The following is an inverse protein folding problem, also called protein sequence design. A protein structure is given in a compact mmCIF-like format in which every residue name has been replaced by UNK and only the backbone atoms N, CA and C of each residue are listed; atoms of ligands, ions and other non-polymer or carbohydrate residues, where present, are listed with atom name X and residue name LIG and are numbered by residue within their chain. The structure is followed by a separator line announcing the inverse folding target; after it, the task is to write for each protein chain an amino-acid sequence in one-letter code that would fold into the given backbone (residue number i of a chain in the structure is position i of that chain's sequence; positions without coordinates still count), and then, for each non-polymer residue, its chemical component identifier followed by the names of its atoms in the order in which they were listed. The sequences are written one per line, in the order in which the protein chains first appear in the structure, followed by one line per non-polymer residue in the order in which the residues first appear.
data_IF_550081221449
#
_entry.id   IF_550081221449
#
_cell.length_a   1.000
_cell.length_b   1.000
_cell.length_c   1.000
_cell.angle_alpha   90.00
_cell.angle_beta   90.00
_cell.angle_gamma   90.00
#
_symmetry.space_group_name_H-M   'P 1'
#
loop_
_entity.id
_entity.type
_entity.pdbx_description
1 polymer ?
#
# COMPACT_ATOMS: atom_id res chain seq x y z
N UNK A 1 -36.14 14.56 -0.85
CA UNK A 1 -35.54 14.05 0.68
C UNK A 1 -35.04 12.96 0.64
N UNK A 2 -33.72 13.06 1.79
CA UNK A 2 -32.83 11.94 1.64
C UNK A 2 -32.99 11.12 2.45
N UNK A 3 -34.25 11.65 3.45
CA UNK A 3 -34.55 10.14 4.68
C UNK A 3 -36.28 10.29 4.42
N UNK A 4 -37.04 10.90 3.89
CA UNK A 4 -38.48 10.64 3.64
C UNK A 4 -39.07 10.93 4.59
N UNK A 5 -38.62 12.30 5.72
CA UNK A 5 -39.02 12.59 7.23
C UNK A 5 -40.49 13.61 6.70
N UNK A 6 -41.49 13.29 7.65
CA UNK A 6 -42.20 13.82 8.07
C UNK A 6 -42.24 15.57 7.95
N UNK A 7 -42.79 16.36 6.94
CA UNK A 7 -42.55 18.29 6.77
C UNK A 7 -43.84 18.48 7.55
N UNK A 8 -43.65 19.06 8.62
CA UNK A 8 -44.90 19.25 9.33
C UNK A 8 -45.03 20.81 9.16
N UNK A 9 -46.78 21.09 8.23
CA UNK A 9 -47.65 22.32 8.08
C UNK A 9 -47.74 22.54 9.47
N UNK A 10 -48.26 24.40 9.60
CA UNK A 10 -48.96 24.60 10.46
C UNK A 10 -50.57 24.10 10.90
N UNK A 11 -51.12 23.25 9.82
CA UNK A 11 -52.42 22.52 9.96
C UNK A 11 -52.34 21.70 10.44
N UNK A 12 -51.37 20.62 10.56
CA UNK A 12 -50.84 19.28 10.65
C UNK A 12 -51.25 18.93 12.26
N UNK A 13 -51.95 17.59 12.45
CA UNK A 13 -51.90 17.35 13.75
C UNK A 13 -50.94 16.35 14.41
N UNK A 14 -50.44 16.37 15.57
CA UNK A 14 -49.42 15.89 16.03
C UNK A 14 -49.46 14.34 16.47
N UNK A 15 -48.97 13.81 15.52
CA UNK A 15 -49.19 12.14 15.60
C UNK A 15 -47.48 11.72 16.44
N UNK A 16 -47.90 11.05 17.33
CA UNK A 16 -46.66 9.73 17.98
C UNK A 16 -46.48 9.14 16.55
N UNK A 17 -47.49 8.44 16.30
CA UNK A 17 -47.22 7.51 15.00
C UNK A 17 -45.73 8.06 13.79
N UNK A 18 -46.09 9.39 13.59
CA UNK A 18 -45.27 9.59 12.60
C UNK A 18 -43.68 10.05 13.39
N UNK A 19 -43.79 10.72 14.63
CA UNK A 19 -42.46 10.95 15.42
C UNK A 19 -41.88 9.58 15.00
N UNK A 20 -42.42 8.27 15.53
CA UNK A 20 -41.96 6.69 15.85
C UNK A 20 -41.57 6.43 14.06
N UNK A 21 -41.89 7.02 13.24
CA UNK A 21 -41.71 6.89 12.14
C UNK A 21 -40.57 7.28 11.76
N UNK A 22 -40.60 8.54 11.94
CA UNK A 22 -39.07 9.59 11.26
C UNK A 22 -38.05 9.25 12.37
N UNK A 23 -38.18 8.61 13.44
CA UNK A 23 -37.22 8.35 14.29
C UNK A 23 -36.73 7.08 13.39
N UNK A 24 -37.43 6.08 13.54
CA UNK A 24 -36.96 4.75 12.61
C UNK A 24 -36.49 4.78 11.28
N UNK A 25 -36.27 6.00 10.42
CA UNK A 25 -35.75 6.07 9.24
C UNK A 25 -34.49 6.48 9.73
N UNK A 26 -34.26 7.86 10.79
CA UNK A 26 -33.51 8.23 10.71
C UNK A 26 -32.64 7.52 11.56
N UNK A 27 -32.89 6.25 12.38
CA UNK A 27 -31.76 5.26 12.90
C UNK A 27 -31.71 4.31 12.27
N UNK A 28 -32.46 3.88 10.82
CA UNK A 28 -31.96 3.27 9.88
C UNK A 28 -30.99 3.94 8.91
N UNK A 29 -31.00 5.52 8.45
CA UNK A 29 -29.75 5.87 7.83
C UNK A 29 -29.11 6.20 8.61
N UNK A 30 -28.74 6.11 10.07
CA UNK A 30 -27.55 6.57 10.37
C UNK A 30 -26.83 4.82 10.36
N UNK A 31 -27.65 3.93 10.90
CA UNK A 31 -26.78 2.16 10.81
C UNK A 31 -26.48 2.15 9.54
N UNK A 32 -26.91 2.76 8.32
CA UNK A 32 -26.37 2.63 6.94
C UNK A 32 -25.12 3.10 6.93
N UNK A 33 -25.25 4.52 7.10
CA UNK A 33 -24.21 5.29 7.00
C UNK A 33 -22.76 4.86 7.84
N UNK A 34 -23.24 4.59 8.66
CA UNK A 34 -22.03 4.11 9.98
C UNK A 34 -21.69 2.36 9.18
N UNK A 35 -22.48 2.21 8.66
CA UNK A 35 -21.86 0.93 7.74
C UNK A 35 -21.22 1.04 6.64
N UNK A 36 -21.22 2.08 5.98
CA UNK A 36 -20.54 3.10 4.89
C UNK A 36 -19.23 3.00 5.03
N UNK A 37 -19.37 3.42 6.45
CA UNK A 37 -18.31 4.35 6.90
C UNK A 37 -17.27 3.47 7.01
N UNK A 38 -17.67 2.30 7.57
CA UNK A 38 -16.52 1.17 8.38
C UNK A 38 -16.46 0.39 7.13
N UNK A 39 -17.21 0.02 5.94
CA UNK A 39 -16.79 -0.54 4.48
C UNK A 39 -15.68 0.50 4.12
N UNK A 40 -15.58 1.96 4.04
CA UNK A 40 -15.04 2.39 3.40
C UNK A 40 -13.36 2.35 3.99
N UNK A 41 -13.15 2.30 5.36
CA UNK A 41 -11.98 2.56 6.39
C UNK A 41 -11.63 1.11 5.64
N UNK A 42 -12.26 -0.62 5.90
CA UNK A 42 -11.65 -1.68 5.22
C UNK A 42 -10.88 -1.85 4.28
N UNK A 43 -11.64 -0.68 3.47
CA UNK A 43 -11.76 -0.71 1.64
C UNK A 43 -9.79 0.06 1.59
N UNK A 44 -10.27 0.93 1.98
CA UNK A 44 -8.86 2.05 2.10
C UNK A 44 -7.57 1.85 2.19
N UNK A 45 -7.01 1.65 0.80
CA UNK A 45 -5.39 1.19 0.98
C UNK A 45 -4.62 2.18 1.54
N UNK A 46 -4.01 1.41 3.08
CA UNK A 46 -2.90 2.43 3.78
C UNK A 46 -1.46 2.00 2.73
N UNK A 47 -1.28 3.71 2.37
CA UNK A 47 0.44 3.80 1.89
C UNK A 47 1.19 4.13 3.40
N UNK A 48 2.43 3.20 2.59
CA UNK A 48 3.73 4.08 3.51
C UNK A 48 4.96 4.54 2.67
N UNK A 49 5.70 5.98 2.93
CA UNK A 49 6.60 6.27 2.44
C UNK A 49 7.78 6.17 2.94
N UNK A 50 8.80 5.77 2.60
CA UNK A 50 10.14 5.88 3.10
C UNK A 50 11.26 5.77 2.47
N UNK A 51 12.31 5.80 3.06
CA UNK A 51 13.70 5.73 2.77
C UNK A 51 14.65 4.79 3.81
N UNK A 52 16.12 4.44 2.90
CA UNK A 52 16.36 3.76 3.44
C UNK A 52 17.90 4.32 2.76
N UNK A 53 19.19 3.99 3.64
CA UNK A 53 20.57 3.84 2.87
C UNK A 53 21.17 2.54 2.89
N UNK A 54 22.11 1.59 1.38
CA UNK A 54 22.00 0.88 1.59
C UNK A 54 23.25 0.52 2.33
N UNK A 55 23.52 -0.82 2.83
CA UNK A 55 24.41 -1.34 3.64
C UNK A 55 25.41 -2.15 3.21
N UNK A 56 25.28 -2.62 1.92
CA UNK A 56 26.16 -3.52 1.22
C UNK A 56 25.46 -4.54 2.12
N UNK A 57 24.88 -5.13 2.49
CA UNK A 57 24.62 -6.32 3.01
C UNK A 57 23.92 -7.38 1.47
N UNK A 58 24.25 -8.72 2.21
CA UNK A 58 23.67 -9.19 0.30
C UNK A 58 22.38 -9.12 0.63
N UNK A 59 21.57 -9.59 1.51
CA UNK A 59 20.42 -9.13 1.90
C UNK A 59 19.81 -8.10 2.54
N UNK A 60 19.11 -7.66 3.10
CA UNK A 60 18.50 -6.65 3.79
C UNK A 60 17.11 -6.93 4.06
N UNK A 61 16.15 -6.79 5.40
CA UNK A 61 14.75 -6.56 5.36
C UNK A 61 14.42 -5.29 5.85
N UNK A 62 13.99 -4.78 5.47
CA UNK A 62 13.41 -2.82 5.40
C UNK A 62 11.86 -3.13 6.43
N UNK A 63 11.99 -3.14 7.68
CA UNK A 63 10.27 -3.64 8.31
C UNK A 63 9.63 -2.12 8.14
N UNK A 64 8.79 -2.43 8.00
CA UNK A 64 7.33 -1.15 7.83
C UNK A 64 6.28 -1.83 8.75
N UNK A 65 6.55 -2.91 9.54
CA UNK A 65 5.51 -3.64 10.58
C UNK A 65 4.25 -4.26 10.55
N UNK A 66 3.97 -4.49 8.62
CA UNK A 66 3.59 -4.78 8.43
C UNK A 66 3.36 -5.74 6.63
N UNK A 67 2.76 -6.73 6.46
CA UNK A 67 2.95 -7.36 5.15
C UNK A 67 2.55 -6.43 3.79
N UNK A 68 3.24 -5.89 2.99
CA UNK A 68 2.91 -4.93 1.91
C UNK A 68 2.32 -5.77 1.47
N UNK A 69 1.18 -5.08 0.07
CA UNK A 69 0.57 -5.90 -1.07
C UNK A 69 1.05 -5.78 -1.88
N UNK A 70 2.01 -4.66 -2.27
CA UNK A 70 2.79 -3.92 -3.46
C UNK A 70 3.96 -3.44 -2.65
N UNK A 71 5.59 -3.08 -3.10
CA UNK A 71 6.36 -2.34 -2.78
C UNK A 71 6.86 -1.53 -3.90
N UNK A 72 6.91 -0.46 -4.47
CA UNK A 72 7.56 0.50 -5.28
C UNK A 72 8.72 0.80 -4.81
N UNK A 73 10.40 0.34 -4.94
CA UNK A 73 11.71 0.97 -4.88
C UNK A 73 12.38 1.69 -6.16
N UNK A 74 12.86 2.76 -5.75
CA UNK A 74 13.36 3.53 -6.40
C UNK A 74 15.18 4.27 -5.65
N UNK A 75 16.31 4.09 -6.45
CA UNK A 75 17.38 4.63 -5.88
C UNK A 75 17.06 6.39 -6.34
N UNK A 76 17.68 7.32 -5.33
CA UNK A 76 17.12 8.59 -5.30
C UNK A 76 17.62 9.71 -6.29
N UNK A 77 18.73 8.65 -7.00
CA UNK A 77 18.43 9.48 -8.60
C UNK A 77 17.25 9.15 -9.71
N UNK A 78 16.23 8.48 -9.56
CA UNK A 78 15.39 7.86 -10.42
C UNK A 78 16.01 6.40 -11.40
N UNK A 79 17.16 6.26 -10.66
CA UNK A 79 17.57 5.04 -11.97
C UNK A 79 16.93 4.03 -11.37
N UNK A 80 15.76 3.06 -12.43
CA UNK A 80 15.26 1.65 -12.48
C UNK A 80 16.89 0.85 -12.64
N UNK A 81 17.44 1.11 -14.05
CA UNK A 81 18.28 0.01 -14.86
C UNK A 81 19.70 0.70 -14.99
N UNK A 82 20.64 0.12 -15.05
CA UNK A 82 21.93 0.37 -15.30
C UNK A 82 22.62 -0.60 -16.50
N UNK A 83 23.11 0.00 -16.75
CA UNK A 83 24.04 -0.38 -18.25
C UNK A 83 25.33 -0.47 -18.22
N UNK A 84 26.00 -0.74 -17.41
CA UNK A 84 27.17 -1.33 -16.94
C UNK A 84 27.49 -2.61 -17.36
N UNK A 85 27.45 -3.07 -18.36
CA UNK A 85 28.08 -4.01 -19.25
C UNK A 85 27.31 -5.30 -18.89
N UNK A 86 25.95 -5.16 -18.01
CA UNK A 86 24.97 -6.27 -18.12
C UNK A 86 23.94 -5.76 -17.30
N UNK A 87 22.86 -5.88 -17.40
CA UNK A 87 21.74 -5.95 -16.57
C UNK A 87 21.47 -5.62 -15.03
N UNK A 88 21.32 -4.61 -14.87
CA UNK A 88 21.54 -4.32 -13.09
C UNK A 88 20.26 -3.52 -12.65
N UNK A 89 19.96 -3.91 -11.80
CA UNK A 89 18.28 -3.42 -11.04
C UNK A 89 18.96 -2.66 -9.85
N UNK A 90 18.27 -1.43 -9.88
CA UNK A 90 18.60 -0.72 -9.15
C UNK A 90 16.96 0.25 -8.80
N UNK A 91 16.01 -0.45 -8.97
CA UNK A 91 14.39 0.04 -8.70
C UNK A 91 13.59 -1.27 -9.44
N UNK A 92 11.99 -1.25 -8.62
CA UNK A 92 11.39 -1.81 -9.24
C UNK A 92 9.69 -2.03 -8.37
N UNK A 93 8.90 -2.08 -8.87
CA UNK A 93 7.48 -2.72 -8.23
C UNK A 93 7.59 -4.16 -8.29
N UNK A 94 7.78 -4.49 -6.44
CA UNK A 94 7.64 -5.94 -6.25
C UNK A 94 5.65 -6.26 -5.62
N UNK A 95 5.11 -7.22 -6.12
CA UNK A 95 3.54 -7.28 -5.81
C UNK A 95 3.64 -8.44 -4.62
N UNK A 96 2.66 -9.00 -4.17
CA UNK A 96 2.87 -10.22 -3.01
C UNK A 96 2.78 -11.38 -4.04
N UNK A 97 4.01 -12.18 -3.84
CA UNK A 97 3.94 -13.25 -4.33
C UNK A 97 4.75 -13.09 -6.10
N UNK A 98 4.90 -11.34 -6.45
CA UNK A 98 5.65 -11.29 -7.54
C UNK A 98 6.65 -10.26 -7.41
N UNK A 99 8.62 -11.16 -7.21
CA UNK A 99 9.08 -10.31 -6.99
C UNK A 99 9.64 -9.90 -8.03
N UNK A 100 10.86 -8.47 -7.65
CA UNK A 100 11.66 -8.09 -8.28
C UNK A 100 12.70 -8.98 -8.67
N UNK A 101 12.77 -9.71 -9.63
CA UNK A 101 13.97 -10.49 -10.49
C UNK A 101 15.28 -10.00 -10.89
N UNK A 102 16.57 -10.02 -10.53
CA UNK A 102 17.90 -10.32 -11.60
C UNK A 102 18.12 -11.55 -11.40
N UNK A 103 18.32 -11.81 -13.43
CA UNK A 103 19.32 -12.59 -13.78
C UNK A 103 20.80 -12.55 -14.02
N UNK A 104 21.00 -13.75 -13.79
CA UNK A 104 22.48 -14.17 -14.36
C UNK A 104 22.71 -14.63 -15.70
N UNK A 105 23.37 -14.07 -16.69
CA UNK A 105 23.35 -14.59 -18.28
C UNK A 105 23.30 -16.15 -18.49
N UNK A 106 23.32 -16.88 -17.00
CA UNK A 106 23.50 -18.53 -17.17
C UNK A 106 23.27 -19.13 -16.21
N UNK A 107 22.17 -18.19 -15.32
CA UNK A 107 22.06 -18.87 -13.58
C UNK A 107 20.76 -18.18 -13.45
N UNK A 108 19.87 -18.81 -12.23
CA UNK A 108 18.71 -18.44 -12.02
C UNK A 108 18.72 -17.25 -11.49
N UNK A 109 16.61 -16.86 -11.60
CA UNK A 109 16.35 -15.40 -11.61
C UNK A 109 16.41 -15.38 -9.81
N UNK A 110 16.87 -14.25 -9.18
CA UNK A 110 17.20 -14.26 -8.24
C UNK A 110 16.70 -12.80 -7.63
N UNK A 111 15.70 -12.82 -6.41
CA UNK A 111 14.64 -11.73 -5.97
C UNK A 111 15.58 -10.82 -5.86
N UNK A 112 15.24 -9.24 -6.16
CA UNK A 112 16.19 -8.09 -5.37
C UNK A 112 15.18 -7.40 -4.92
N UNK A 113 14.15 -7.64 -5.02
CA UNK A 113 12.82 -6.67 -3.97
C UNK A 113 11.63 -8.40 -4.02
N UNK A 114 11.99 -8.47 -2.56
CA UNK A 114 10.73 -9.23 -2.33
C UNK A 114 9.83 -8.93 -1.18
N UNK A 115 8.59 -9.22 -1.24
CA UNK A 115 7.80 -9.07 -0.03
C UNK A 115 7.57 -9.97 1.24
N UNK A 116 7.80 -9.25 2.25
CA UNK A 116 8.34 -10.34 3.42
C UNK A 116 7.11 -9.94 4.32
N UNK A 117 6.83 -11.34 5.72
CA UNK A 117 5.89 -10.91 6.32
C UNK A 117 5.41 -9.41 7.57
N UNK A 118 6.81 -8.89 7.39
CA UNK A 118 6.75 -7.58 8.07
C UNK A 118 7.33 -6.57 7.53
N UNK A 119 7.39 -6.16 5.85
CA UNK A 119 8.01 -5.80 5.26
C UNK A 119 8.61 -6.44 3.69
N UNK A 120 9.79 -5.67 3.35
CA UNK A 120 10.22 -6.21 2.24
C UNK A 120 11.44 -6.21 2.36
N UNK A 121 12.20 -7.34 1.75
CA UNK A 121 13.80 -7.64 1.51
C UNK A 121 14.31 -6.73 0.21
N UNK A 122 15.71 -6.44 0.44
CA UNK A 122 16.40 -5.91 -0.71
C UNK A 122 17.18 -7.04 -0.56
N UNK A 123 18.19 -6.63 -2.05
CA UNK A 123 19.15 -7.83 -2.34
C UNK A 123 19.97 -6.77 -3.38
N UNK A 124 21.70 -7.34 -2.78
CA UNK A 124 22.70 -6.71 -3.02
C UNK A 124 23.73 -7.69 -3.28
N UNK A 125 23.82 -7.85 -5.05
CA UNK A 125 24.76 -8.91 -5.59
C UNK A 125 26.24 -8.63 -5.84
N UNK A 126 27.07 -9.20 -5.22
CA UNK A 126 28.77 -9.22 -5.57
C UNK A 126 29.04 -9.07 -6.80
N UNK A 127 28.52 -9.07 -7.80
CA UNK A 127 28.41 -8.78 -9.44
C UNK A 127 27.68 -7.22 -9.74
N UNK A 128 27.26 -7.11 -8.65
CA UNK A 128 26.46 -5.72 -9.10
C UNK A 128 25.14 -5.55 -10.24
N UNK A 129 24.66 -6.97 -10.16
CA UNK A 129 23.64 -7.08 -10.84
C UNK A 129 22.28 -6.26 -10.41
N UNK A 130 22.22 -6.69 -8.85
CA UNK A 130 20.97 -6.14 -7.87
C UNK A 130 22.10 -4.60 -7.01
N UNK A 131 21.50 -3.61 -7.40
CA UNK A 131 22.01 -2.24 -6.82
C UNK A 131 20.91 -2.06 -5.69
N UNK A 132 19.91 -3.19 -5.16
CA UNK A 132 18.98 -2.92 -3.95
C UNK A 132 19.75 -2.50 -2.90
N UNK A 133 21.18 -2.55 -2.46
CA UNK A 133 21.41 -2.16 -1.15
C UNK A 133 23.09 -2.06 -1.34
N UNK A 134 23.35 -1.17 -2.15
CA UNK A 134 24.86 -0.59 -2.09
C UNK A 134 24.65 0.34 -1.44
N UNK A 135 26.08 0.38 -0.88
CA UNK A 135 26.65 0.99 0.50
C UNK A 135 26.83 2.47 0.13
N UNK A 136 25.85 3.40 1.16
CA UNK A 136 25.48 4.79 0.89
C UNK A 136 24.75 5.31 -0.04
N UNK A 137 24.15 4.31 -1.04
CA UNK A 137 23.08 4.40 -1.73
C UNK A 137 22.13 5.22 -1.10
N UNK A 138 21.22 6.04 -1.05
CA UNK A 138 19.62 6.71 -0.74
C UNK A 138 18.31 5.77 -1.82
N UNK A 139 17.62 5.42 -1.13
CA UNK A 139 16.63 4.60 -2.22
C UNK A 139 15.23 4.91 -1.50
N UNK A 140 14.56 5.08 -2.11
CA UNK A 140 13.17 5.64 -1.44
C UNK A 140 12.02 4.33 -1.80
N UNK A 141 11.01 4.64 -1.29
CA UNK A 141 10.06 3.51 -1.50
C UNK A 141 8.23 4.08 -1.18
N UNK A 142 7.74 3.40 -1.79
CA UNK A 142 6.17 3.83 -1.73
C UNK A 142 5.59 1.94 -1.13
N UNK A 143 4.60 1.62 -0.33
CA UNK A 143 4.27 0.75 0.15
C UNK A 143 2.88 0.60 0.55
N UNK A 144 2.17 -0.32 -0.44
CA UNK A 144 0.47 -0.30 -0.09
C UNK A 144 0.35 -1.36 0.88
N UNK A 145 -0.49 -1.40 2.16
CA UNK A 145 -0.81 -2.43 2.95
C UNK A 145 -1.99 -3.26 2.47
#
# INVERSE_FOLDING_TARGET
EHYQLHQWEPSDSFLRTDFNQDFARIDTGMRAAKAQAERLEREKAEISTGAYTGDNAASRTIHLGFRPRAVLVEMALGNRYGSNGGESISGGLAVDGWPVFYQDINGPCTPAIQIQASGFAVTQDSRNRSYMNYSGTKYHYFAVK
#
